data_IF_808021173526
#
_entry.id   IF_808021173526
#
_cell.length_a   1.000
_cell.length_b   1.000
_cell.length_c   1.000
_cell.angle_alpha   90.00
_cell.angle_beta   90.00
_cell.angle_gamma   90.00
#
_symmetry.space_group_name_H-M   'P 1'
#
loop_
_entity.id
_entity.type
_entity.pdbx_description
1 polymer ?
#
# COMPACT_ATOMS: atom_id res chain seq x y z
N UNK A 1 -13.23 18.91 10.58
CA UNK A 1 -12.15 20.14 10.24
C UNK A 1 -10.84 20.20 9.50
N UNK A 2 -10.48 20.44 8.02
CA UNK A 2 -9.51 20.79 7.29
C UNK A 2 -8.38 20.86 7.95
N UNK A 3 -7.35 20.12 8.03
CA UNK A 3 -6.34 20.15 9.10
C UNK A 3 -4.81 20.59 7.81
N UNK A 4 -4.90 20.07 6.83
CA UNK A 4 -3.83 20.78 6.29
C UNK A 4 -3.71 19.79 4.49
N UNK A 5 -3.34 21.08 3.18
CA UNK A 5 -2.92 20.26 1.78
C UNK A 5 -1.71 20.37 2.02
N UNK A 6 -1.45 19.27 1.09
CA UNK A 6 0.53 18.90 0.73
C UNK A 6 0.24 18.64 -0.53
N UNK A 7 1.26 19.18 -1.31
CA UNK A 7 1.25 18.24 -2.77
C UNK A 7 2.43 18.05 -3.93
N UNK A 8 3.28 17.49 -4.41
CA UNK A 8 4.17 17.45 -4.83
C UNK A 8 3.80 17.34 -6.96
N UNK A 9 4.71 17.57 -7.50
CA UNK A 9 4.41 17.70 -8.58
C UNK A 9 3.58 15.94 -9.30
N UNK A 10 3.68 15.02 -8.44
CA UNK A 10 2.93 14.28 -9.14
C UNK A 10 2.22 13.12 -8.58
N UNK A 11 2.15 13.99 -6.50
CA UNK A 11 0.67 13.61 -6.44
C UNK A 11 0.08 14.84 -5.28
N UNK A 12 -1.17 14.75 -4.56
CA UNK A 12 -1.48 15.75 -3.47
C UNK A 12 -2.75 14.53 -2.38
N UNK A 13 -2.26 15.35 -1.30
CA UNK A 13 -3.17 14.66 -0.04
C UNK A 13 -3.44 15.93 0.94
N UNK A 14 -4.78 15.61 1.28
CA UNK A 14 -5.52 16.32 2.11
C UNK A 14 -6.01 15.02 3.51
N UNK A 15 -5.51 16.39 4.46
CA UNK A 15 -5.90 15.85 6.21
C UNK A 15 -7.10 16.26 6.68
N UNK A 16 -8.08 15.66 7.00
CA UNK A 16 -9.47 16.11 7.99
C UNK A 16 -9.51 15.41 8.84
N UNK A 17 -10.18 16.48 10.04
CA UNK A 17 -9.93 15.92 11.28
C UNK A 17 -12.10 15.66 11.63
N UNK A 18 -11.86 14.35 11.59
CA UNK A 18 -13.37 14.09 11.73
C UNK A 18 -13.58 13.82 13.68
N UNK A 19 -14.64 14.57 14.21
CA UNK A 19 -15.27 13.88 15.41
C UNK A 19 -16.34 12.85 15.01
N UNK A 20 -16.60 12.07 15.69
CA UNK A 20 -17.86 11.02 15.56
C UNK A 20 -18.18 10.65 17.35
N UNK A 21 -19.33 10.85 17.47
CA UNK A 21 -20.34 10.77 18.05
C UNK A 21 -20.77 9.11 18.00
N UNK A 22 -19.85 8.04 19.39
CA UNK A 22 -20.49 6.56 18.83
C UNK A 22 -21.32 6.20 20.53
N UNK A 23 -21.73 5.69 20.20
CA UNK A 23 -23.19 4.70 21.39
C UNK A 23 -22.85 3.66 21.69
N UNK A 24 -21.65 3.35 22.39
CA UNK A 24 -21.76 2.04 22.49
C UNK A 24 -22.34 0.93 22.70
N UNK A 25 -22.99 -0.18 22.18
CA UNK A 25 -24.17 -1.27 22.24
C UNK A 25 -23.19 -2.41 22.56
N UNK A 26 -22.65 -2.53 23.41
CA UNK A 26 -22.85 -4.13 24.08
C UNK A 26 -23.97 -4.96 24.29
N UNK A 27 -24.33 -5.55 23.36
CA UNK A 27 -25.05 -7.16 23.02
C UNK A 27 -26.52 -6.76 22.95
N UNK A 28 -26.68 -5.49 23.00
CA UNK A 28 -28.06 -5.14 22.36
C UNK A 28 -28.98 -5.01 23.78
N UNK A 29 -28.05 -5.58 25.45
CA UNK A 29 -29.29 -5.39 26.09
C UNK A 29 -29.04 -4.33 27.28
N UNK A 30 -27.08 -3.70 27.15
CA UNK A 30 -26.75 -2.08 27.96
C UNK A 30 -26.66 -0.98 26.85
N UNK A 31 -27.44 -0.41 26.62
CA UNK A 31 -27.14 0.89 26.03
C UNK A 31 -26.26 1.86 26.95
N UNK A 32 -25.73 2.36 27.20
CA UNK A 32 -25.09 3.46 27.90
C UNK A 32 -24.94 4.38 27.17
N UNK A 33 -26.30 5.30 27.54
CA UNK A 33 -26.49 6.84 27.19
C UNK A 33 -24.98 7.76 27.32
N UNK A 34 -23.99 7.22 27.58
CA UNK A 34 -22.37 8.18 27.45
C UNK A 34 -22.39 7.98 25.92
N UNK A 35 -22.55 9.06 25.19
CA UNK A 35 -21.92 9.30 24.17
C UNK A 35 -20.04 9.25 23.96
N UNK A 36 -19.39 8.61 23.78
CA UNK A 36 -18.18 8.31 23.54
C UNK A 36 -17.36 9.37 22.61
N UNK A 37 -16.92 10.56 22.45
CA UNK A 37 -16.21 10.93 21.20
C UNK A 37 -14.71 10.44 21.21
N UNK A 38 -15.32 10.04 19.61
CA UNK A 38 -13.97 9.75 18.88
C UNK A 38 -13.43 10.40 17.84
N UNK A 39 -12.21 11.03 18.00
CA UNK A 39 -11.15 11.69 17.37
C UNK A 39 -10.21 10.87 16.11
N UNK A 40 -10.66 11.20 15.03
CA UNK A 40 -9.88 10.66 13.91
C UNK A 40 -9.10 11.48 13.05
N UNK A 41 -8.12 11.51 12.60
CA UNK A 41 -7.23 12.18 11.39
C UNK A 41 -7.86 11.00 9.97
N UNK A 42 -8.18 11.24 8.92
CA UNK A 42 -8.18 10.93 7.39
C UNK A 42 -7.42 11.67 6.95
N UNK A 43 -6.07 11.19 6.14
CA UNK A 43 -5.34 11.68 5.16
C UNK A 43 -6.13 10.81 4.18
N UNK A 44 -6.34 11.37 2.71
CA UNK A 44 -6.93 11.60 1.55
C UNK A 44 -5.53 11.42 0.73
N UNK A 45 -5.31 10.97 -0.26
CA UNK A 45 -3.74 10.83 -1.25
C UNK A 45 -4.73 10.86 -2.65
N UNK A 46 -4.09 11.64 -3.49
CA UNK A 46 -4.26 11.82 -4.92
C UNK A 46 -2.85 11.26 -5.63
N UNK A 47 -3.27 10.26 -5.84
CA UNK A 47 -1.32 10.05 -7.18
C UNK A 47 -2.13 10.41 -8.25
N UNK A 48 -1.15 10.77 -9.45
CA UNK A 48 -0.91 10.94 -10.66
C UNK A 48 -0.55 9.41 -11.32
N UNK A 49 -1.32 8.41 -12.21
CA UNK A 49 -1.17 7.43 -12.76
C UNK A 49 0.47 7.14 -13.23
N UNK A 50 1.15 6.51 -13.34
CA UNK A 50 1.91 6.93 -14.53
C UNK A 50 1.25 6.63 -15.86
N UNK A 51 2.64 7.53 -16.77
CA UNK A 51 2.01 7.67 -18.27
C UNK A 51 2.41 6.52 -18.68
N UNK A 52 3.76 5.95 -19.03
CA UNK A 52 4.30 4.73 -19.19
C UNK A 52 3.55 3.29 -18.67
N UNK A 53 2.49 3.30 -19.34
CA UNK A 53 1.85 2.11 -18.18
C UNK A 53 2.63 0.46 -18.36
N UNK A 54 2.04 0.24 -17.27
CA UNK A 54 3.13 -1.53 -17.36
C UNK A 54 1.98 -2.34 -17.79
N UNK A 55 2.56 -3.15 -18.82
CA UNK A 55 1.94 -4.49 -19.25
C UNK A 55 1.15 -5.33 -18.41
N UNK A 56 -0.33 -5.19 -18.91
CA UNK A 56 -1.14 -5.88 -17.82
C UNK A 56 -1.69 -7.75 -18.12
N UNK A 57 -1.46 -7.90 -17.08
CA UNK A 57 -1.96 -9.07 -17.18
C UNK A 57 -3.17 -9.76 -16.81
N UNK A 58 -3.65 -10.09 -17.28
CA UNK A 58 -5.71 -10.35 -16.80
C UNK A 58 -5.42 -11.64 -15.71
N UNK A 59 -6.20 -11.78 -14.97
CA UNK A 59 -6.43 -12.68 -13.96
C UNK A 59 -6.38 -13.97 -14.60
N UNK A 60 -5.77 -14.85 -13.95
CA UNK A 60 -6.36 -16.52 -13.95
C UNK A 60 -7.02 -16.97 -12.95
N UNK A 61 -7.78 -17.15 -12.94
CA UNK A 61 -8.28 -18.03 -11.54
C UNK A 61 -7.76 -18.94 -11.10
N UNK A 62 -7.18 -19.87 -11.84
CA UNK A 62 -6.31 -20.95 -11.52
C UNK A 62 -5.35 -21.00 -10.44
N UNK A 63 -4.52 -19.40 -10.63
CA UNK A 63 -3.30 -19.09 -9.87
C UNK A 63 -4.02 -17.71 -8.94
N UNK A 64 -3.65 -18.28 -7.65
CA UNK A 64 -3.88 -17.18 -6.24
C UNK A 64 -3.27 -16.49 -6.23
N UNK A 65 -3.49 -15.20 -7.47
CA UNK A 65 -2.92 -13.89 -7.19
C UNK A 65 -3.73 -12.74 -6.76
N UNK A 66 -3.68 -11.76 -6.40
CA UNK A 66 -4.13 -10.65 -6.08
C UNK A 66 -4.41 -10.32 -7.44
N UNK A 67 -5.79 -9.13 -7.24
CA UNK A 67 -5.84 -8.26 -8.49
C UNK A 67 -6.86 -7.40 -8.28
N UNK A 68 -7.01 -6.14 -9.07
CA UNK A 68 -7.91 -5.16 -9.26
C UNK A 68 -8.63 -5.44 -10.43
N UNK A 69 -9.83 -4.94 -10.15
CA UNK A 69 -10.75 -4.90 -11.19
C UNK A 69 -11.61 -3.59 -11.80
N UNK A 70 -11.40 -3.69 -12.77
CA UNK A 70 -12.40 -2.18 -13.57
C UNK A 70 -13.05 -2.53 -14.64
N UNK A 71 -14.11 -1.94 -14.14
CA UNK A 71 -15.45 -1.76 -14.68
C UNK A 71 -15.17 -1.07 -15.61
N UNK A 72 -15.16 -1.48 -17.62
CA UNK A 72 -15.12 -0.68 -18.36
C UNK A 72 -16.33 -0.57 -19.25
N UNK A 73 -17.06 0.58 -19.64
CA UNK A 73 -18.43 1.03 -20.49
C UNK A 73 -17.61 1.29 -22.10
N UNK A 74 -18.47 0.82 -22.75
CA UNK A 74 -18.48 0.59 -24.05
C UNK A 74 -19.86 1.02 -24.82
N UNK A 75 -19.86 2.18 -25.15
CA UNK A 75 -20.63 2.62 -25.46
C UNK A 75 -21.65 1.89 -26.90
N UNK A 76 -21.14 1.01 -27.21
CA UNK A 76 -21.15 -0.01 -28.77
C UNK A 76 -22.31 -1.11 -27.88
N UNK A 77 -22.03 -1.35 -26.48
CA UNK A 77 -22.34 -2.44 -25.99
C UNK A 77 -23.54 -2.31 -24.67
N UNK A 78 -24.56 -3.04 -24.83
CA UNK A 78 -26.02 -2.70 -23.87
C UNK A 78 -25.49 -2.50 -22.28
N UNK A 79 -24.34 -3.29 -22.01
CA UNK A 79 -23.57 -3.54 -20.60
C UNK A 79 -22.48 -3.07 -20.23
N UNK A 80 -21.68 -3.20 -19.25
CA UNK A 80 -20.03 -2.88 -19.07
C UNK A 80 -19.64 -3.79 -19.12
N UNK A 81 -18.45 -4.28 -19.23
CA UNK A 81 -17.47 -5.36 -18.54
C UNK A 81 -16.61 -5.08 -17.59
N UNK A 82 -16.45 -6.59 -16.67
CA UNK A 82 -15.37 -5.78 -15.49
C UNK A 82 -14.26 -6.69 -16.19
N UNK A 83 -13.15 -6.16 -16.28
CA UNK A 83 -11.58 -6.45 -16.35
C UNK A 83 -11.05 -6.48 -15.14
N UNK A 84 -10.45 -8.21 -14.83
CA UNK A 84 -9.67 -8.11 -13.60
C UNK A 84 -7.61 -8.67 -14.33
N UNK A 85 -7.04 -7.41 -13.60
CA UNK A 85 -5.43 -7.73 -13.38
C UNK A 85 -4.92 -7.93 -12.55
N UNK A 86 -4.15 -8.88 -12.74
CA UNK A 86 -2.92 -9.27 -11.42
C UNK A 86 -2.52 -8.44 -11.05
N UNK A 87 -2.67 -8.32 -9.85
CA UNK A 87 -1.40 -7.10 -8.84
C UNK A 87 -0.02 -7.84 -9.13
N UNK A 88 0.95 -7.05 -9.58
CA UNK A 88 2.24 -6.96 -8.87
C UNK A 88 2.74 -5.60 -9.37
N UNK A 89 4.11 -6.17 -8.78
CA UNK A 89 4.72 -4.73 -9.33
C UNK A 89 5.71 -4.66 -10.68
N UNK A 90 6.05 -3.34 -10.92
CA UNK A 90 6.93 -3.39 -12.35
C UNK A 90 8.24 -3.76 -11.75
N UNK A 91 9.03 -4.90 -12.86
CA UNK A 91 10.28 -4.60 -12.77
C UNK A 91 10.67 -5.12 -13.88
N UNK A 92 11.31 -3.85 -14.24
CA UNK A 92 12.03 -3.52 -15.14
C UNK A 92 13.43 -4.04 -15.11
N UNK A 93 14.37 -5.19 -16.13
CA UNK A 93 15.81 -5.81 -16.30
C UNK A 93 16.40 -4.93 -16.48
N UNK A 94 17.52 -4.67 -16.83
CA UNK A 94 18.91 -3.86 -17.71
C UNK A 94 19.72 -4.96 -17.43
N UNK A 95 20.37 -4.74 -18.97
CA UNK A 95 21.18 -5.77 -19.22
C UNK A 95 21.94 -7.01 -18.79
N UNK A 96 22.27 -6.78 -17.30
CA UNK A 96 22.73 -7.32 -16.52
C UNK A 96 21.89 -8.37 -15.18
N UNK A 97 20.59 -8.10 -15.84
CA UNK A 97 20.00 -9.37 -14.99
C UNK A 97 19.08 -8.67 -13.80
N UNK A 98 20.13 -7.08 -13.59
CA UNK A 98 19.41 -6.31 -12.35
C UNK A 98 17.77 -5.84 -12.85
N UNK A 99 17.35 -5.78 -11.53
CA UNK A 99 15.89 -4.81 -11.49
C UNK A 99 16.50 -3.23 -11.42
N UNK A 100 15.92 -2.57 -12.40
CA UNK A 100 16.56 -0.83 -12.64
C UNK A 100 15.96 -0.23 -11.57
N UNK A 101 14.62 -0.71 -10.70
CA UNK A 101 14.31 0.35 -9.79
C UNK A 101 13.71 -0.98 -9.03
N UNK A 102 14.17 -0.84 -8.24
CA UNK A 102 14.02 -2.43 -7.02
C UNK A 102 12.97 -1.68 -5.82
N UNK A 103 11.92 -2.84 -5.51
CA UNK A 103 10.78 -2.79 -4.60
C UNK A 103 11.51 -2.39 -3.34
N UNK A 104 11.18 -1.09 -2.77
CA UNK A 104 12.13 -0.66 -1.32
C UNK A 104 10.82 -0.81 -0.29
N UNK A 105 11.52 -1.53 0.40
CA UNK A 105 10.31 -1.52 2.07
C UNK A 105 11.10 -0.77 2.52
N UNK A 106 10.48 0.51 3.60
CA UNK A 106 11.24 0.73 4.61
C UNK A 106 10.31 0.58 5.87
N UNK A 107 11.29 -0.27 6.97
CA UNK A 107 10.83 -0.57 8.00
C UNK A 107 10.91 0.66 9.42
N UNK A 108 9.77 0.77 9.73
CA UNK A 108 9.20 1.65 11.09
C UNK A 108 10.34 1.76 11.87
N UNK A 109 10.83 2.44 12.36
CA UNK A 109 12.30 3.58 13.27
C UNK A 109 12.00 3.15 14.65
N UNK A 110 10.36 2.95 14.90
CA UNK A 110 10.05 2.69 16.06
C UNK A 110 9.78 1.01 16.26
N UNK A 111 10.20 -0.21 15.64
CA UNK A 111 10.43 -1.00 15.74
C UNK A 111 12.03 -1.41 16.96
N UNK A 112 11.76 -2.35 17.77
CA UNK A 112 12.69 -2.40 18.61
C UNK A 112 13.93 -2.66 17.33
N UNK A 113 15.34 -2.59 17.93
CA UNK A 113 16.37 -2.62 16.82
C UNK A 113 16.90 -4.26 16.74
N UNK A 114 16.75 -5.06 18.08
CA UNK A 114 16.84 -6.46 17.73
C UNK A 114 15.84 -7.03 16.53
N UNK A 115 14.88 -6.57 16.58
CA UNK A 115 13.82 -6.85 15.57
C UNK A 115 13.76 -6.11 14.21
N UNK A 116 14.46 -4.60 13.87
CA UNK A 116 15.02 -4.34 12.70
C UNK A 116 15.55 -5.45 11.51
N UNK A 117 16.35 -6.00 12.50
CA UNK A 117 17.86 -7.00 11.85
C UNK A 117 16.74 -7.57 10.80
N UNK A 118 15.88 -8.98 11.12
CA UNK A 118 15.67 -9.83 11.59
C UNK A 118 14.33 -9.58 10.20
N UNK A 119 13.75 -8.44 10.77
CA UNK A 119 12.80 -7.83 9.66
C UNK A 119 13.22 -7.27 7.75
N UNK A 120 14.26 -6.93 7.89
CA UNK A 120 15.05 -6.22 6.82
C UNK A 120 15.69 -7.58 6.21
N UNK A 121 16.48 -8.61 6.86
CA UNK A 121 16.72 -9.99 6.13
C UNK A 121 15.55 -10.59 5.54
N UNK A 122 14.10 -10.59 5.91
CA UNK A 122 13.07 -11.40 5.84
C UNK A 122 12.80 -10.78 4.62
N UNK A 123 12.39 -9.96 4.04
CA UNK A 123 12.21 -9.13 3.33
C UNK A 123 13.19 -9.72 2.10
N UNK A 124 14.64 -9.38 2.44
CA UNK A 124 15.58 -9.63 1.68
C UNK A 124 15.65 -11.29 1.25
N UNK A 125 15.56 -12.30 2.26
CA UNK A 125 15.57 -13.66 1.40
C UNK A 125 14.57 -13.99 0.45
N UNK A 126 13.63 -13.12 0.16
CA UNK A 126 13.01 -13.70 -1.03
C UNK A 126 13.56 -13.32 -2.88
N UNK A 127 14.61 -12.10 -1.83
CA UNK A 127 15.60 -12.13 -3.55
C UNK A 127 16.04 -13.44 -4.24
N UNK A 128 16.68 -14.67 -3.29
CA UNK A 128 16.79 -16.14 -3.95
C UNK A 128 15.43 -16.38 -4.77
N UNK A 129 14.24 -16.23 -4.74
CA UNK A 129 13.09 -17.00 -5.74
C UNK A 129 13.25 -15.73 -6.71
N UNK A 130 13.33 -14.58 -6.74
CA UNK A 130 13.56 -13.75 -7.77
C UNK A 130 14.93 -13.77 -8.66
N UNK A 131 15.70 -14.09 -7.98
CA UNK A 131 16.71 -14.59 -8.82
C UNK A 131 16.45 -15.65 -9.78
N UNK A 132 16.44 -16.50 -8.94
CA UNK A 132 15.54 -17.91 -9.62
C UNK A 132 15.26 -17.90 -11.35
N UNK A 133 14.18 -16.41 -10.76
CA UNK A 133 13.30 -16.02 -12.06
C UNK A 133 13.93 -14.91 -12.64
N UNK A 134 15.23 -14.82 -12.65
CA UNK A 134 16.06 -13.95 -13.70
C UNK A 134 16.03 -12.45 -13.14
N UNK A 135 15.14 -11.91 -12.20
CA UNK A 135 15.18 -10.87 -11.27
C UNK A 135 16.64 -10.63 -10.13
N UNK A 136 17.75 -9.69 -10.71
CA UNK A 136 18.53 -9.98 -9.51
C UNK A 136 18.35 -9.19 -8.68
N UNK A 137 18.80 -8.46 -7.15
CA UNK A 137 18.07 -7.18 -6.64
C UNK A 137 16.94 -6.65 -6.91
N UNK A 138 15.37 -7.43 -6.51
CA UNK A 138 14.51 -7.10 -6.73
C UNK A 138 14.05 -6.40 -5.42
N UNK A 139 14.24 -6.76 -4.40
CA UNK A 139 13.54 -5.87 -3.52
C UNK A 139 15.05 -5.50 -2.77
N UNK A 140 15.00 -4.57 -1.46
CA UNK A 140 15.51 -4.05 -1.16
C UNK A 140 14.87 -3.69 0.56
N UNK A 141 15.57 -2.96 1.94
CA UNK A 141 14.74 -2.79 2.78
C UNK A 141 16.01 -1.19 3.03
N UNK A 142 15.02 -0.03 3.73
CA UNK A 142 15.64 0.62 4.62
C UNK A 142 14.90 0.85 5.32
N UNK A 143 15.40 1.34 6.51
CA UNK A 143 14.69 2.14 7.80
C UNK A 143 13.94 3.50 7.44
N UNK A 144 12.93 3.28 7.87
CA UNK A 144 12.29 5.24 7.72
C UNK A 144 13.42 5.93 8.56
N UNK A 145 13.57 7.22 8.27
CA UNK A 145 14.54 8.25 8.98
C UNK A 145 13.30 8.92 10.25
N UNK A 146 13.91 8.79 10.84
CA UNK A 146 13.40 9.44 12.18
C UNK A 146 12.74 11.03 12.36
N UNK A 147 13.84 11.65 11.57
CA UNK A 147 13.80 13.28 11.46
C UNK A 147 14.16 14.00 10.30
N UNK A 148 13.62 13.11 9.34
CA UNK A 148 13.68 13.94 8.08
C UNK A 148 12.37 14.49 7.63
N UNK A 149 12.25 15.68 7.27
CA UNK A 149 11.14 16.36 7.42
C UNK A 149 10.83 16.27 5.72
N UNK A 150 11.94 15.82 4.77
CA UNK A 150 11.68 15.89 3.24
C UNK A 150 10.72 13.93 3.18
N UNK A 151 10.91 13.26 3.98
CA UNK A 151 10.70 12.03 4.27
C UNK A 151 9.37 11.77 4.82
N UNK A 152 8.08 11.86 3.71
CA UNK A 152 6.93 11.54 4.74
C UNK A 152 6.14 10.09 4.49
N UNK A 153 6.05 9.52 5.71
CA UNK A 153 6.03 8.05 5.89
C UNK A 153 4.37 7.57 5.63
N UNK A 154 4.00 8.32 5.20
CA UNK A 154 2.43 8.59 4.88
C UNK A 154 2.40 8.72 3.51
N UNK A 155 3.26 8.81 2.59
CA UNK A 155 2.59 8.92 1.11
C UNK A 155 2.44 7.02 0.74
N UNK A 156 1.55 7.29 -0.20
CA UNK A 156 0.94 5.55 -0.71
C UNK A 156 1.77 5.12 -1.06
N UNK A 157 2.69 6.07 -2.21
CA UNK A 157 4.01 5.57 -3.02
C UNK A 157 5.01 4.75 -2.94
N UNK A 158 5.41 4.82 -1.36
CA UNK A 158 6.42 3.68 -0.74
C UNK A 158 5.59 2.92 -0.08
N UNK A 159 6.67 1.24 -0.49
CA UNK A 159 6.31 0.33 0.79
C UNK A 159 6.71 0.00 1.82
N UNK A 160 6.02 0.17 3.15
CA UNK A 160 6.06 0.11 4.35
C UNK A 160 5.96 -1.01 5.03
N UNK A 161 6.79 -1.24 5.83
CA UNK A 161 6.32 -2.42 7.40
C UNK A 161 6.35 -1.45 8.45
N UNK A 162 5.25 -1.43 9.61
CA UNK A 162 4.99 -0.65 10.24
C UNK A 162 5.07 -1.38 11.57
N UNK A 163 5.46 -0.65 12.76
CA UNK A 163 5.03 -1.44 14.23
C UNK A 163 3.84 -0.59 14.67
N UNK A 164 2.83 -1.42 14.73
CA UNK A 164 1.42 -1.58 15.52
C UNK A 164 1.47 -1.86 16.82
N UNK A 165 1.06 -0.42 17.86
CA UNK A 165 1.42 -1.09 19.62
C UNK A 165 -0.49 -1.48 19.69
N UNK A 166 -1.22 -1.88 18.56
CA UNK A 166 -2.70 -2.46 18.96
C UNK A 166 -2.52 -3.40 19.63
N UNK A 167 -3.63 -4.15 20.17
CA UNK A 167 -3.76 -4.74 20.90
C UNK A 167 -4.34 -6.21 19.76
N UNK A 168 -4.82 -5.75 19.07
CA UNK A 168 -5.20 -6.42 17.95
C UNK A 168 -3.86 -7.61 17.37
N UNK A 169 -3.83 -8.50 17.91
CA UNK A 169 -3.14 -9.63 17.57
C UNK A 169 -3.43 -10.15 15.68
N UNK A 170 -3.64 -8.86 14.75
CA UNK A 170 -3.42 -8.80 13.39
C UNK A 170 -2.65 -8.39 12.62
N UNK A 171 -1.97 -9.17 12.13
CA UNK A 171 -1.16 -8.46 10.62
C UNK A 171 -2.24 -7.89 9.67
N UNK A 172 -2.17 -7.11 9.00
CA UNK A 172 -2.98 -6.09 7.85
C UNK A 172 -1.98 -5.37 6.76
N UNK A 173 -2.30 -6.44 5.88
CA UNK A 173 -2.10 -5.58 4.49
C UNK A 173 -2.92 -4.58 3.90
N UNK A 174 -2.34 -3.84 2.92
CA UNK A 174 -2.75 -2.83 2.09
C UNK A 174 -2.06 -2.56 1.05
N UNK A 175 -2.84 -2.90 -0.05
CA UNK A 175 -1.96 -1.83 -1.37
C UNK A 175 -2.70 -1.03 -2.11
N UNK A 176 -1.99 -0.72 -3.03
CA UNK A 176 -3.04 0.31 -4.15
C UNK A 176 -1.77 0.49 -5.48
N UNK A 177 -3.11 0.01 -6.20
CA UNK A 177 -2.53 -0.97 -7.77
C UNK A 177 -3.37 0.86 -8.51
N UNK A 178 -2.57 0.66 -10.19
CA UNK A 178 -3.52 1.36 -11.12
C UNK A 178 -4.29 0.44 -11.57
N UNK A 179 -5.73 0.83 -11.30
CA UNK A 179 -6.81 -0.34 -12.06
C UNK A 179 -6.50 -0.81 -13.26
N UNK A 180 -5.90 0.31 -14.31
CA UNK A 180 -6.32 0.07 -15.34
C UNK A 180 -4.86 -1.02 -15.92
N UNK A 181 -3.62 -1.49 -15.32
CA UNK A 181 -2.78 -2.56 -15.27
C UNK A 181 -2.27 -3.51 -14.20
N UNK A 182 -3.31 -3.54 -13.38
CA UNK A 182 -2.60 -3.98 -11.80
C UNK A 182 -1.10 -4.08 -11.32
N UNK A 183 -0.45 -2.67 -11.92
CA UNK A 183 1.19 -1.79 -11.15
C UNK A 183 0.29 -1.96 -10.17
N UNK A 184 1.20 -2.74 -9.00
CA UNK A 184 1.27 -1.97 -7.83
C UNK A 184 1.81 -0.50 -7.62
N UNK A 185 1.52 0.18 -6.86
CA UNK A 185 2.18 1.73 -7.05
C UNK A 185 2.72 1.78 -5.17
N UNK A 186 2.20 1.12 -4.48
CA UNK A 186 2.58 1.04 -2.70
C UNK A 186 2.44 0.03 -2.17
N UNK A 187 2.38 -0.52 -0.90
CA UNK A 187 2.17 -1.14 -0.17
C UNK A 187 2.25 -1.53 0.81
N UNK A 188 1.55 -1.73 1.97
CA UNK A 188 2.07 -1.82 3.79
C UNK A 188 1.72 -2.83 3.83
N UNK A 189 2.48 -2.92 5.33
CA UNK A 189 2.47 -4.15 6.35
C UNK A 189 1.84 -3.57 7.65
N UNK A 190 1.08 -3.81 8.61
CA UNK A 190 0.90 -3.10 9.56
C UNK A 190 0.59 -4.44 10.62
#
# INVERSE_FOLDING_TARGET
IFRGFDSDNDAFWVSVSNTYKVKAAFLGIFASDEKSLVHSVVRRSFVLLPEDKMISVEKDPRIGTYSVSLEEYDHSKPKSSLRSYASKWRMDVGPDGKVMQPVCFYVDSSFPDAWKKYICESVQVWNEAFEDLGFKSALVTKVMPSEDDAFDPYDIRYNYIRYNLSPAEKITDSKWCDPSTGEILGAGIV
#
